data_IF_372177007193
#
_entry.id   IF_372177007193
#
_cell.length_a   1.000
_cell.length_b   1.000
_cell.length_c   1.000
_cell.angle_alpha   90.00
_cell.angle_beta   90.00
_cell.angle_gamma   90.00
#
_symmetry.space_group_name_H-M   'P 1'
#
loop_
_entity.id
_entity.type
_entity.pdbx_description
1 polymer ?
#
# COMPACT_ATOMS: atom_id res chain seq x y z
N UNK A 1 -13.24 21.36 -6.50
CA UNK A 1 -13.88 19.96 -6.25
C UNK A 1 -13.88 18.96 -7.71
N UNK A 2 -14.15 19.51 -8.72
CA UNK A 2 -13.85 18.97 -10.07
C UNK A 2 -12.43 17.33 -10.14
N UNK A 3 -11.26 18.21 -9.74
CA UNK A 3 -9.82 17.39 -9.84
C UNK A 3 -9.69 16.81 -8.63
N UNK A 4 -10.38 16.65 -7.26
CA UNK A 4 -9.99 16.04 -6.18
C UNK A 4 -11.17 14.60 -6.49
N UNK A 5 -12.53 14.81 -6.98
CA UNK A 5 -13.36 13.98 -7.22
C UNK A 5 -12.48 12.85 -8.52
N UNK A 6 -12.04 13.53 -9.61
CA UNK A 6 -11.53 12.73 -10.71
C UNK A 6 -10.01 12.40 -10.15
N UNK A 7 -9.55 12.80 -9.21
CA UNK A 7 -7.92 12.01 -8.77
C UNK A 7 -8.71 10.89 -8.02
N UNK A 8 -9.63 10.99 -6.79
CA UNK A 8 -10.18 9.92 -6.58
C UNK A 8 -10.45 8.27 -7.27
N UNK A 9 -11.39 9.37 -8.32
CA UNK A 9 -11.50 7.87 -8.81
C UNK A 9 -10.63 7.06 -9.80
N UNK A 10 -9.57 8.10 -10.25
CA UNK A 10 -8.75 7.39 -10.50
C UNK A 10 -7.75 6.70 -9.57
N UNK A 11 -7.58 7.10 -8.35
CA UNK A 11 -6.97 6.24 -7.29
C UNK A 11 -7.74 4.82 -6.79
N UNK A 12 -8.88 5.12 -7.34
CA UNK A 12 -9.95 3.98 -6.77
C UNK A 12 -9.84 2.77 -7.63
N UNK A 13 -9.89 3.12 -8.99
CA UNK A 13 -9.54 2.56 -10.27
C UNK A 13 -8.24 1.33 -10.22
N UNK A 14 -7.29 2.40 -9.99
CA UNK A 14 -6.39 1.61 -9.53
C UNK A 14 -5.76 0.08 -8.21
N UNK A 15 -6.98 0.82 -7.64
CA UNK A 15 -6.53 -0.44 -6.40
C UNK A 15 -7.65 -1.72 -7.01
N UNK A 16 -8.72 -1.10 -7.65
CA UNK A 16 -9.20 -2.59 -8.37
C UNK A 16 -8.60 -3.08 -8.93
N UNK A 17 -7.77 -2.48 -9.80
CA UNK A 17 -6.69 -3.48 -10.74
C UNK A 17 -6.16 -4.22 -10.01
N UNK A 18 -5.19 -3.56 -8.83
CA UNK A 18 -4.21 -4.45 -8.10
C UNK A 18 -5.08 -5.53 -7.44
N UNK A 19 -6.26 -5.45 -7.10
CA UNK A 19 -7.52 -6.56 -6.59
C UNK A 19 -7.29 -7.59 -7.12
N UNK A 20 -7.50 -7.34 -8.55
CA UNK A 20 -8.48 -8.18 -9.59
C UNK A 20 -7.07 -8.68 -10.07
N UNK A 21 -5.41 -8.17 -10.37
CA UNK A 21 -4.44 -8.76 -10.55
C UNK A 21 -4.17 -9.74 -9.62
N UNK A 22 -4.21 -9.92 -8.81
CA UNK A 22 -3.85 -10.70 -7.45
C UNK A 22 -4.77 -11.74 -7.40
N UNK A 23 -6.01 -11.31 -7.34
CA UNK A 23 -7.41 -12.03 -7.27
C UNK A 23 -7.14 -13.64 -8.74
N UNK A 24 -6.52 -12.73 -9.93
CA UNK A 24 -6.67 -13.79 -11.30
C UNK A 24 -5.10 -14.67 -11.11
N UNK A 25 -4.29 -13.98 -10.47
CA UNK A 25 -3.07 -14.81 -10.30
C UNK A 25 -3.00 -15.71 -9.14
N UNK A 26 -3.75 -15.63 -8.10
CA UNK A 26 -3.46 -15.95 -6.63
C UNK A 26 -3.78 -17.85 -6.69
N UNK A 27 -2.55 -18.38 -5.82
CA UNK A 27 -2.78 -19.84 -5.59
C UNK A 27 -2.95 -20.22 -4.42
N UNK A 28 -3.65 -21.21 -3.81
CA UNK A 28 -3.84 -21.74 -2.38
C UNK A 28 -2.30 -22.12 -2.53
N UNK A 29 -1.67 -21.64 -0.62
CA UNK A 29 -1.08 -22.02 -0.08
C UNK A 29 0.46 -21.57 -1.02
N UNK A 30 0.44 -19.81 -1.52
CA UNK A 30 1.46 -19.51 -2.39
C UNK A 30 1.50 -18.10 -1.88
N UNK A 31 0.79 -17.42 -1.12
CA UNK A 31 0.89 -16.14 -0.33
C UNK A 31 2.09 -15.28 -0.52
N UNK A 32 2.02 -14.70 -1.84
CA UNK A 32 3.33 -13.39 -2.41
C UNK A 32 3.56 -12.03 -1.34
N UNK A 33 2.31 -11.83 -0.70
CA UNK A 33 2.05 -10.38 -0.09
C UNK A 33 0.78 -10.14 0.83
N UNK A 34 0.89 -9.29 1.42
CA UNK A 34 -0.53 -9.20 2.53
C UNK A 34 -1.81 -9.13 1.28
N UNK A 35 -1.48 -8.86 -0.02
CA UNK A 35 -3.20 -8.77 -0.63
C UNK A 35 -3.35 -9.93 -0.68
N UNK A 36 -2.74 -11.31 -0.99
CA UNK A 36 -2.71 -12.56 -1.31
C UNK A 36 -3.00 -13.47 0.41
N UNK A 37 -2.30 -12.98 1.15
CA UNK A 37 -3.04 -13.22 2.68
C UNK A 37 -3.96 -12.92 3.06
N UNK A 38 -4.65 -11.83 2.35
CA UNK A 38 -5.84 -11.25 3.08
C UNK A 38 -7.01 -12.27 2.30
N UNK A 39 -6.67 -12.07 0.75
CA UNK A 39 -7.46 -13.40 -0.08
C UNK A 39 -7.76 -14.55 0.70
N UNK A 40 -6.68 -15.29 1.24
CA UNK A 40 -6.38 -16.45 1.36
C UNK A 40 -7.64 -16.84 2.76
N UNK A 41 -7.12 -15.60 3.64
CA UNK A 41 -8.06 -15.79 4.64
C UNK A 41 -9.13 -15.30 4.61
N UNK A 42 -9.86 -14.33 3.63
CA UNK A 42 -11.26 -14.09 3.19
C UNK A 42 -11.81 -15.46 2.87
N UNK A 43 -11.52 -16.40 1.67
CA UNK A 43 -11.53 -17.74 1.82
C UNK A 43 -11.75 -19.07 2.33
N UNK A 44 -10.65 -18.50 3.37
CA UNK A 44 -10.74 -19.98 4.68
C UNK A 44 -12.03 -19.54 5.18
N UNK A 45 -12.35 -18.23 5.65
CA UNK A 45 -13.91 -17.73 6.00
C UNK A 45 -14.82 -18.03 5.68
N UNK A 46 -15.18 -17.63 4.31
CA UNK A 46 -16.02 -18.21 3.34
C UNK A 46 -16.42 -19.86 3.20
N UNK A 47 -15.62 -20.57 3.21
CA UNK A 47 -15.60 -21.92 3.24
C UNK A 47 -16.07 -22.37 4.68
N UNK A 48 -15.72 -21.43 5.57
CA UNK A 48 -16.24 -21.91 6.88
C UNK A 48 -18.04 -21.58 7.44
N UNK A 49 -18.09 -20.47 6.18
CA UNK A 49 -19.59 -19.87 6.93
C UNK A 49 -19.78 -18.95 7.68
N UNK A 50 -18.61 -18.42 8.01
CA UNK A 50 -18.24 -17.23 8.74
C UNK A 50 -18.71 -16.14 8.77
N UNK A 51 -19.29 -15.50 9.42
CA UNK A 51 -19.56 -13.66 9.30
C UNK A 51 -18.36 -13.27 9.57
N UNK A 52 -17.68 -12.41 8.30
CA UNK A 52 -16.36 -12.22 7.91
C UNK A 52 -16.12 -10.67 7.44
N UNK A 53 -15.28 -10.07 8.22
CA UNK A 53 -14.80 -8.71 7.57
C UNK A 53 -14.01 -8.67 6.83
N UNK A 54 -13.92 -9.92 6.08
CA UNK A 54 -12.57 -9.77 4.86
C UNK A 54 -13.44 -9.66 4.18
N UNK A 55 -13.87 -8.44 3.66
CA UNK A 55 -14.23 -8.14 2.38
C UNK A 55 -13.36 -7.30 1.01
N UNK A 56 -14.00 -7.18 -0.09
CA UNK A 56 -13.46 -6.35 -1.14
C UNK A 56 -12.93 -4.80 -0.41
N UNK A 57 -14.17 -4.39 -0.17
CA UNK A 57 -14.05 -3.05 0.61
C UNK A 57 -12.98 -2.73 1.72
N UNK A 58 -13.05 -3.97 2.74
CA UNK A 58 -11.73 -3.91 3.58
C UNK A 58 -10.48 -3.44 3.05
N UNK A 59 -10.12 -4.75 2.15
CA UNK A 59 -8.94 -5.01 1.70
C UNK A 59 -8.85 -3.53 0.70
N UNK A 60 -10.00 -2.88 -0.02
CA UNK A 60 -9.52 -1.77 -0.77
C UNK A 60 -8.98 -0.79 0.33
N UNK A 61 -9.46 -0.55 1.43
CA UNK A 61 -9.11 0.72 2.48
C UNK A 61 -7.73 0.34 2.84
N UNK A 62 -7.83 -1.13 3.78
CA UNK A 62 -6.37 -1.50 4.16
C UNK A 62 -5.19 -1.37 3.35
N UNK A 63 -4.91 -1.82 2.25
CA UNK A 63 -4.27 -1.35 1.07
C UNK A 63 -4.40 -0.03 0.95
N UNK A 64 -5.35 0.71 0.91
CA UNK A 64 -5.33 2.39 0.61
C UNK A 64 -4.29 3.08 1.70
N UNK A 65 -4.49 2.42 2.76
CA UNK A 65 -4.12 3.31 4.16
C UNK A 65 -2.62 2.62 4.16
N UNK A 66 -2.23 1.60 4.17
CA UNK A 66 -0.78 1.09 4.31
C UNK A 66 0.18 1.86 2.71
N UNK A 67 -0.76 1.95 1.76
CA UNK A 67 0.51 2.53 0.92
C UNK A 67 0.79 4.21 0.72
N UNK A 68 -0.72 4.77 1.52
CA UNK A 68 -1.03 5.82 1.69
C UNK A 68 0.06 6.44 2.82
N UNK A 69 0.14 5.90 3.32
CA UNK A 69 0.56 6.20 5.01
C UNK A 69 2.32 5.84 4.96
N UNK A 70 3.05 4.89 4.40
CA UNK A 70 4.07 4.72 4.04
C UNK A 70 4.92 5.75 2.87
N UNK A 71 4.03 5.90 1.60
CA UNK A 71 4.71 6.68 1.05
C UNK A 71 4.52 8.56 1.36
N UNK A 72 3.74 8.81 2.29
CA UNK A 72 3.47 10.25 2.72
C UNK A 72 4.64 10.37 3.23
N UNK A 73 4.88 9.80 4.49
CA UNK A 73 5.89 9.82 5.64
C UNK A 73 7.25 9.51 5.27
N UNK A 74 7.56 8.25 4.55
CA UNK A 74 9.05 7.96 3.85
C UNK A 74 8.88 9.34 3.06
N UNK A 75 8.44 9.95 2.22
CA UNK A 75 9.08 10.69 0.73
C UNK A 75 9.04 11.97 1.78
N UNK A 76 8.37 12.30 2.58
CA UNK A 76 8.31 13.74 3.61
C UNK A 76 9.45 13.40 4.48
N UNK A 77 9.95 12.14 5.31
CA UNK A 77 11.67 12.06 5.59
C UNK A 77 12.21 12.35 4.42
N UNK A 78 12.41 11.79 3.98
CA UNK A 78 13.40 11.80 2.79
C UNK A 78 13.93 13.48 2.34
N UNK A 79 13.04 13.71 1.96
CA UNK A 79 12.79 15.68 1.82
C UNK A 79 13.65 15.91 2.65
N UNK A 80 13.27 16.08 3.97
CA UNK A 80 13.95 16.27 5.23
C UNK A 80 15.03 16.17 5.06
N UNK A 81 15.90 14.71 5.50
CA UNK A 81 17.06 14.30 5.25
C UNK A 81 18.01 15.02 4.10
N UNK A 82 17.54 15.37 2.87
CA UNK A 82 18.06 15.90 1.77
C UNK A 82 18.12 17.59 2.04
N UNK A 83 17.30 17.69 2.51
CA UNK A 83 16.71 19.52 2.82
C UNK A 83 18.27 19.30 4.02
N UNK A 84 18.44 19.01 4.78
CA UNK A 84 19.43 18.92 6.11
C UNK A 84 20.61 19.04 5.48
N UNK A 85 20.99 17.97 4.16
CA UNK A 85 22.34 17.71 3.69
C UNK A 85 22.99 18.84 2.81
N UNK A 86 21.57 19.92 2.26
CA UNK A 86 21.89 20.99 1.58
C UNK A 86 22.13 21.80 2.42
N UNK A 87 21.66 21.56 3.57
CA UNK A 87 22.02 22.82 4.45
C UNK A 87 23.42 22.80 5.65
N UNK A 88 24.11 21.65 5.72
CA UNK A 88 24.57 20.78 6.54
C UNK A 88 25.99 20.16 5.77
N UNK A 89 26.25 20.34 4.55
CA UNK A 89 27.30 19.66 3.73
C UNK A 89 28.20 18.49 5.08
N UNK A 90 28.67 19.11 6.11
CA UNK A 90 29.31 18.21 6.97
C UNK A 90 28.66 17.30 7.57
N UNK A 91 27.60 17.00 7.62
CA UNK A 91 26.35 15.57 7.83
C UNK A 91 26.43 14.75 6.48
N UNK A 92 26.65 15.35 5.75
CA UNK A 92 26.41 14.85 4.21
C UNK A 92 27.74 13.80 4.17
N UNK A 93 28.64 14.65 4.39
CA UNK A 93 30.25 13.93 3.76
C UNK A 93 30.31 13.60 5.05
N UNK A 94 29.75 13.29 6.63
CA UNK A 94 29.51 11.84 7.33
C UNK A 94 29.52 10.47 6.75
N UNK A 95 27.78 10.56 6.50
CA UNK A 95 26.71 10.09 6.07
C UNK A 95 27.44 9.00 4.64
N UNK A 96 28.07 9.60 3.34
CA UNK A 96 28.37 9.11 2.29
C UNK A 96 30.55 8.49 2.62
N UNK A 97 30.80 9.11 3.59
CA UNK A 97 32.04 7.90 3.85
C UNK A 97 32.14 6.80 4.16
N UNK A 98 32.31 5.71 3.39
CA UNK A 98 32.49 4.01 3.53
C UNK A 98 33.36 3.77 4.74
#
# INVERSE_FOLDING_TARGET
MRLLKENSEISKRWFESIIQEHRNSYKKGTDRDFIDIFISEASEREEADEISTFTDLQLYMLIRDIIGAGTETTATTIRWILLQFLHFPEIQDKCSRK
#
